data_IF_873496202640
#
_entry.id   IF_873496202640
#
_cell.length_a   1.000
_cell.length_b   1.000
_cell.length_c   1.000
_cell.angle_alpha   90.00
_cell.angle_beta   90.00
_cell.angle_gamma   90.00
#
_symmetry.space_group_name_H-M   'P 1'
#
loop_
_entity.id
_entity.type
_entity.pdbx_description
1 polymer ?
#
# COMPACT_ATOMS: atom_id res chain seq x y z
N UNK A 1 -0.46 2.68 0.81
CA UNK A 1 -1.65 3.36 0.40
C UNK A 1 -1.27 3.49 -1.41
N UNK A 2 -2.70 4.00 -1.86
CA UNK A 2 -3.27 4.03 -3.10
C UNK A 2 -3.28 2.61 -3.41
N UNK A 3 -4.45 2.02 -4.42
CA UNK A 3 -4.88 1.17 -4.77
C UNK A 3 -5.67 0.82 -6.06
N UNK A 4 -4.74 1.59 -6.84
CA UNK A 4 -4.74 1.69 -8.09
C UNK A 4 -4.00 0.17 -8.95
N UNK A 5 -3.62 0.52 -10.44
CA UNK A 5 -3.28 -0.72 -10.86
C UNK A 5 -1.92 -0.81 -10.39
N UNK A 6 -1.00 -0.62 -10.01
CA UNK A 6 0.30 -0.91 -9.67
C UNK A 6 -0.16 -1.26 -7.76
N UNK A 7 -0.81 -0.60 -6.92
CA UNK A 7 -0.96 -0.45 -5.87
C UNK A 7 -1.84 -2.40 -6.05
N UNK A 8 -2.78 -2.96 -6.79
CA UNK A 8 -3.02 -4.06 -6.51
C UNK A 8 -2.08 -5.31 -7.07
N UNK A 9 -1.60 -4.21 -7.96
CA UNK A 9 -0.30 -6.06 -8.35
C UNK A 9 0.89 -5.78 -7.12
N UNK A 10 1.04 -4.89 -6.37
CA UNK A 10 1.89 -5.07 -5.31
C UNK A 10 1.29 -5.66 -3.94
N UNK A 11 -0.37 -5.38 -4.00
CA UNK A 11 -0.65 -6.59 -2.92
C UNK A 11 -0.84 -7.59 -3.46
N UNK A 12 -1.15 -8.41 -4.64
CA UNK A 12 -1.11 -9.26 -5.43
C UNK A 12 0.03 -10.36 -4.99
N UNK A 13 0.99 -9.70 -5.40
CA UNK A 13 2.37 -9.83 -5.07
C UNK A 13 2.90 -10.55 -3.82
N UNK A 14 2.55 -9.29 -2.72
CA UNK A 14 2.63 -9.49 -1.47
C UNK A 14 1.79 -10.33 -0.66
N UNK A 15 0.55 -11.25 -1.47
CA UNK A 15 -0.22 -11.87 -0.94
C UNK A 15 0.42 -13.30 -0.82
N UNK A 16 1.40 -13.56 -1.84
CA UNK A 16 1.82 -15.08 -1.83
C UNK A 16 3.16 -14.98 -1.78
N UNK A 17 4.05 -13.81 -1.19
CA UNK A 17 5.01 -13.46 -0.09
C UNK A 17 5.03 -14.50 1.57
N UNK A 18 6.11 -15.34 1.72
CA UNK A 18 6.11 -15.31 3.11
C UNK A 18 6.76 -14.21 4.08
N UNK A 19 7.92 -13.48 2.89
CA UNK A 19 8.53 -12.20 3.63
C UNK A 19 7.99 -11.02 4.39
N UNK A 20 6.69 -10.53 3.46
CA UNK A 20 5.95 -9.93 3.80
C UNK A 20 4.14 -10.16 3.84
N UNK A 21 3.39 -9.35 4.83
CA UNK A 21 2.51 -9.28 5.22
C UNK A 21 1.73 -8.08 5.02
N UNK A 22 0.62 -7.72 4.00
CA UNK A 22 -0.53 -6.52 4.00
C UNK A 22 -1.31 -6.51 5.13
N UNK A 23 -1.10 -5.39 5.85
CA UNK A 23 -1.66 -5.30 7.20
C UNK A 23 -3.14 -3.90 6.82
N UNK A 24 -2.77 -3.08 5.86
CA UNK A 24 -3.68 -2.43 5.77
C UNK A 24 -3.51 -1.39 4.55
N UNK A 25 -4.56 -1.60 3.81
CA UNK A 25 -4.93 -0.53 2.69
C UNK A 25 -5.54 0.80 2.73
N UNK A 26 -4.84 1.63 2.48
CA UNK A 26 -5.41 2.77 2.10
C UNK A 26 -5.86 3.38 0.72
N UNK A 27 -6.80 4.23 0.32
CA UNK A 27 -7.28 4.22 -0.83
C UNK A 27 -8.59 5.29 -0.45
N UNK A 28 -9.26 5.96 -1.69
CA UNK A 28 -10.59 6.94 -1.28
C UNK A 28 -11.88 6.19 -1.84
N UNK A 29 -11.24 4.90 -2.86
CA UNK A 29 -11.94 4.13 -3.29
C UNK A 29 -13.49 2.94 -2.27
N UNK A 30 -14.47 2.86 -2.35
CA UNK A 30 -14.82 2.04 -1.46
C UNK A 30 -14.24 0.34 -1.60
N UNK A 31 -14.62 -0.14 -0.52
CA UNK A 31 -14.13 -1.59 -0.19
C UNK A 31 -14.43 -2.18 -1.20
N UNK A 32 -16.03 -2.76 -1.61
CA UNK A 32 -16.71 -3.22 -2.76
C UNK A 32 -16.23 -2.96 -4.01
N UNK A 33 -15.56 -1.68 -4.55
CA UNK A 33 -15.28 -1.57 -5.96
C UNK A 33 -13.84 -2.23 -5.67
N UNK A 34 -13.02 -1.32 -4.60
CA UNK A 34 -11.79 -1.78 -4.64
C UNK A 34 -11.41 -3.58 -4.45
N UNK A 35 -11.80 -4.44 -4.04
CA UNK A 35 -12.44 -5.87 -4.26
C UNK A 35 -12.76 -6.44 -5.28
N UNK A 36 -13.51 -5.14 -5.69
CA UNK A 36 -13.62 -5.68 -7.68
C UNK A 36 -12.79 -5.44 -8.48
N UNK A 37 -12.02 -4.83 -8.41
CA UNK A 37 -10.78 -4.52 -9.60
C UNK A 37 -9.74 -5.07 -9.21
N UNK A 38 -9.56 -5.61 -7.46
CA UNK A 38 -8.52 -6.93 -7.29
C UNK A 38 -8.92 -7.80 -8.48
N UNK A 39 -9.90 -8.20 -8.13
CA UNK A 39 -10.60 -9.49 -8.72
C UNK A 39 -10.69 -9.63 -9.68
N UNK A 40 -10.59 -8.30 -10.42
CA UNK A 40 -10.59 -8.54 -11.97
C UNK A 40 -9.32 -8.77 -13.04
N UNK A 41 -8.11 -8.61 -12.10
CA UNK A 41 -6.94 -8.18 -12.47
C UNK A 41 -6.02 -9.66 -12.46
N UNK A 42 -6.36 -10.27 -10.98
CA UNK A 42 -5.94 -11.60 -10.56
C UNK A 42 -6.48 -12.63 -11.43
N UNK A 43 -5.53 -14.14 -11.63
CA UNK A 43 -5.48 -15.16 -11.87
C UNK A 43 -6.76 -15.80 -11.04
N UNK A 44 -6.87 -15.59 -10.16
CA UNK A 44 -7.06 -16.97 -9.12
C UNK A 44 -8.33 -15.59 -7.95
N UNK A 45 -9.20 -14.99 -8.54
CA UNK A 45 -9.92 -14.46 -8.35
C UNK A 45 -10.44 -14.92 -6.59
N UNK A 46 -10.85 -15.79 -6.35
CA UNK A 46 -11.47 -16.41 -5.16
C UNK A 46 -10.56 -17.02 -3.88
N UNK A 47 -8.91 -16.16 -4.35
CA UNK A 47 -8.32 -16.16 -3.11
C UNK A 47 -8.64 -15.33 -2.55
N UNK A 48 -9.46 -14.04 -2.78
CA UNK A 48 -9.28 -12.54 -2.16
C UNK A 48 -11.04 -12.66 -2.18
N UNK A 49 -10.97 -12.64 -0.64
CA UNK A 49 -12.61 -12.27 -0.18
C UNK A 49 -12.73 -10.55 0.61
N UNK A 50 -13.86 -10.17 0.46
CA UNK A 50 -14.31 -9.12 1.18
C UNK A 50 -15.05 -9.50 2.02
N UNK A 51 -14.67 -9.26 3.46
CA UNK A 51 -15.25 -9.66 5.16
C UNK A 51 -15.52 -8.05 5.43
N UNK A 52 -16.49 -7.67 5.24
CA UNK A 52 -16.94 -6.25 5.99
C UNK A 52 -15.30 -5.26 5.08
N UNK A 53 -14.84 -4.48 5.92
CA UNK A 53 -13.79 -3.66 5.55
C UNK A 53 -12.34 -3.99 5.46
N UNK A 54 -12.32 -5.86 5.38
CA UNK A 54 -11.34 -6.54 5.13
C UNK A 54 -10.72 -6.99 3.64
N UNK A 55 -9.68 -6.88 3.23
CA UNK A 55 -9.49 -8.05 2.22
C UNK A 55 -8.69 -9.34 2.85
N UNK A 56 -9.13 -10.43 2.58
CA UNK A 56 -8.67 -11.30 3.17
C UNK A 56 -8.27 -12.61 2.44
N UNK A 57 -7.13 -13.36 2.44
CA UNK A 57 -7.06 -14.44 2.04
C UNK A 57 -6.41 -15.42 2.57
N UNK A 58 -5.88 -16.59 2.51
CA UNK A 58 -5.40 -17.59 3.93
C UNK A 58 -4.44 -17.47 3.92
N UNK A 59 -3.72 -16.18 3.41
CA UNK A 59 -2.72 -15.83 4.80
C UNK A 59 -2.97 -14.72 5.65
N UNK A 60 -2.84 -13.65 5.34
CA UNK A 60 -3.50 -12.45 5.82
C UNK A 60 -5.13 -12.13 5.36
N UNK A 61 -5.20 -10.98 6.56
CA UNK A 61 -6.50 -9.96 6.90
C UNK A 61 -5.70 -8.44 6.14
N UNK A 62 -6.06 -7.60 5.27
CA UNK A 62 -5.21 -6.53 4.99
C UNK A 62 -6.59 -5.19 5.82
N UNK A 63 -6.97 -4.43 6.53
CA UNK A 63 -8.03 -3.46 6.68
C UNK A 63 -7.93 -2.50 5.46
N UNK A 64 -9.29 -2.21 4.71
CA UNK A 64 -9.58 -1.13 4.18
C UNK A 64 -9.91 -0.16 4.87
N UNK A 65 -9.01 0.90 4.44
CA UNK A 65 -9.20 2.52 4.85
C UNK A 65 -9.62 3.62 3.82
N UNK A 66 -10.73 4.12 3.83
CA UNK A 66 -11.18 4.75 3.16
C UNK A 66 -10.44 6.54 3.36
N UNK A 67 -9.23 6.48 2.69
CA UNK A 67 -8.35 7.78 3.48
C UNK A 67 -7.78 7.89 2.00
N UNK A 68 -7.39 9.34 1.98
CA UNK A 68 -7.15 10.28 0.72
C UNK A 68 -5.13 10.83 1.37
N UNK A 69 -5.51 11.08 2.55
CA UNK A 69 -4.24 11.53 2.94
C UNK A 69 -3.14 11.02 3.57
N UNK A 70 -1.95 11.03 3.76
CA UNK A 70 -0.77 10.07 4.32
C UNK A 70 -0.91 10.38 6.01
N UNK A 71 -0.96 11.58 5.86
CA UNK A 71 -1.01 12.21 7.91
C UNK A 71 -2.48 11.76 8.60
N UNK A 72 -3.29 11.38 7.80
CA UNK A 72 -4.59 10.70 8.22
C UNK A 72 -4.59 9.30 8.38
N UNK A 73 -3.36 8.95 8.00
CA UNK A 73 -3.58 7.25 8.04
C UNK A 73 -2.71 7.02 9.46
N UNK A 74 -3.65 5.97 10.63
CA UNK A 74 -3.44 5.53 11.79
C UNK A 74 -2.12 4.37 11.82
N UNK A 75 -0.97 4.73 10.58
CA UNK A 75 -0.45 3.18 10.88
C UNK A 75 0.61 2.71 12.06
N UNK A 76 0.78 3.38 13.40
CA UNK A 76 1.10 3.01 14.51
C UNK A 76 0.09 2.08 14.98
N UNK A 77 -1.33 1.74 15.09
CA UNK A 77 -2.54 1.31 15.33
C UNK A 77 -2.11 0.12 14.30
N UNK A 78 -1.85 -0.10 13.84
CA UNK A 78 -1.79 -1.25 12.87
C UNK A 78 -0.58 -2.03 12.76
N UNK A 79 0.51 -1.38 13.47
CA UNK A 79 1.56 -2.12 13.69
C UNK A 79 2.81 -2.28 12.10
N UNK A 80 2.40 -0.90 11.35
CA UNK A 80 2.51 -0.92 9.77
C UNK A 80 4.58 -0.77 10.28
N UNK A 81 5.40 -1.27 9.32
CA UNK A 81 6.53 -1.22 9.30
C UNK A 81 6.98 -0.29 8.20
N UNK A 82 6.55 -0.60 6.78
CA UNK A 82 6.67 -0.22 5.98
C UNK A 82 5.77 0.52 5.21
N UNK A 83 5.16 1.28 4.76
CA UNK A 83 4.65 2.32 4.14
C UNK A 83 4.75 2.35 2.83
N UNK A 84 4.21 1.32 1.25
CA UNK A 84 4.53 1.69 -0.19
C UNK A 84 3.31 3.01 -0.58
N UNK A 85 3.63 4.11 -1.02
CA UNK A 85 2.84 5.08 -1.54
C UNK A 85 2.76 5.01 -3.00
N UNK A 86 1.94 4.65 -3.29
CA UNK A 86 1.37 4.10 -4.78
C UNK A 86 0.61 4.54 -5.62
N UNK A 87 0.31 5.72 -4.77
CA UNK A 87 -0.81 7.29 -5.25
C UNK A 87 -0.57 7.91 -6.41
N UNK A 88 0.92 8.23 -6.74
CA UNK A 88 1.39 8.69 -7.60
C UNK A 88 1.14 10.16 -7.42
N UNK A 89 0.21 11.00 -6.51
CA UNK A 89 -0.34 11.88 -6.33
C UNK A 89 0.37 12.89 -5.34
N UNK A 90 1.13 11.91 -4.41
CA UNK A 90 1.70 12.97 -2.96
C UNK A 90 3.04 12.59 -3.16
N UNK A 91 3.98 13.42 -3.80
CA UNK A 91 5.53 12.70 -4.37
C UNK A 91 6.43 14.12 -3.54
N UNK A 92 5.86 14.79 -2.48
CA UNK A 92 6.63 15.36 -1.94
C UNK A 92 7.03 15.17 -0.56
N UNK A 93 8.15 15.70 0.18
CA UNK A 93 8.97 14.73 1.25
C UNK A 93 7.81 15.40 2.36
N UNK A 94 6.81 16.43 2.36
CA UNK A 94 5.78 16.37 3.61
C UNK A 94 5.06 15.23 3.47
N UNK A 95 4.43 14.80 2.35
CA UNK A 95 3.53 13.91 2.64
C UNK A 95 4.39 12.17 3.20
N UNK A 96 5.77 12.21 2.53
CA UNK A 96 6.39 10.85 3.23
C UNK A 96 6.72 11.48 4.82
N UNK A 97 6.75 12.10 5.41
CA UNK A 97 6.99 12.92 6.69
C UNK A 97 5.63 12.64 7.06
N UNK A 98 4.59 13.14 6.48
CA UNK A 98 3.40 12.34 7.31
C UNK A 98 2.97 10.74 7.62
N UNK A 99 3.85 10.33 6.51
CA UNK A 99 3.41 8.78 6.87
C UNK A 99 4.44 8.37 7.90
N UNK A 100 5.97 8.72 7.88
CA UNK A 100 6.48 8.24 9.12
C UNK A 100 6.13 9.16 10.66
N UNK A 101 5.78 10.21 10.65
CA UNK A 101 4.75 10.83 11.87
C UNK A 101 3.61 10.01 12.23
N UNK A 102 2.97 9.27 11.70
CA UNK A 102 1.84 8.64 12.18
C UNK A 102 2.43 6.87 12.32
N UNK A 103 3.88 6.93 12.55
CA UNK A 103 4.42 5.13 12.86
C UNK A 103 4.94 4.23 12.00
N UNK A 104 5.15 4.96 10.61
CA UNK A 104 5.49 3.84 9.74
C UNK A 104 7.29 4.44 10.09
N UNK A 105 8.02 3.25 10.28
CA UNK A 105 9.75 3.36 9.52
C UNK A 105 10.15 3.74 8.86
N UNK A 106 9.90 3.11 7.20
CA UNK A 106 9.95 3.10 6.18
C UNK A 106 9.13 3.98 5.32
N UNK A 107 9.20 4.49 4.43
CA UNK A 107 8.46 4.84 2.96
C UNK A 107 8.73 4.34 1.50
N UNK A 108 8.26 3.92 1.12
CA UNK A 108 8.96 3.62 -0.39
C UNK A 108 7.82 4.00 -1.42
N UNK A 109 8.48 5.46 -2.22
CA UNK A 109 7.72 5.92 -2.98
C UNK A 109 7.85 5.26 -4.34
N UNK A 110 6.81 5.15 -4.70
CA UNK A 110 6.65 4.08 -6.80
C UNK A 110 7.05 5.28 -7.35
N UNK A 111 6.67 6.14 -7.38
CA UNK A 111 6.83 7.58 -8.33
C UNK A 111 7.92 8.95 -8.23
N UNK A 112 8.67 9.01 -8.88
CA UNK A 112 9.67 9.94 -8.85
C UNK A 112 9.11 10.96 -8.03
N UNK A 113 10.12 11.32 -6.73
CA UNK A 113 9.31 12.15 -5.94
C UNK A 113 9.89 13.94 -6.53
N UNK A 114 9.40 14.78 -6.14
CA UNK A 114 9.14 16.06 -6.33
C UNK A 114 10.07 17.18 -5.75
N UNK A 115 10.86 16.24 -4.73
CA UNK A 115 11.43 16.81 -3.60
C UNK A 115 12.58 16.33 -3.22
N UNK A 116 13.56 16.20 -2.54
CA UNK A 116 14.73 15.65 -1.63
C UNK A 116 14.26 14.40 -1.05
N UNK A 117 14.91 13.29 -1.22
CA UNK A 117 14.37 11.79 -0.60
C UNK A 117 15.89 11.71 -0.24
N UNK A 118 15.90 10.30 0.83
CA UNK A 118 16.77 10.13 1.02
C UNK A 118 17.68 9.29 0.36
N UNK A 119 17.13 8.53 -0.72
CA UNK A 119 17.89 7.42 -1.35
C UNK A 119 16.60 7.72 -2.55
N UNK A 120 17.36 7.21 -3.59
CA UNK A 120 16.56 7.00 -5.28
C UNK A 120 16.98 5.14 -5.32
N UNK A 121 16.74 4.33 -5.51
CA UNK A 121 16.96 3.47 -6.12
C UNK A 121 16.07 2.76 -6.83
N UNK A 122 17.24 1.93 -8.06
CA UNK A 122 17.12 1.28 -9.60
C UNK A 122 17.17 0.11 -9.51
N UNK A 123 16.52 -0.91 -9.56
CA UNK A 123 16.49 -2.19 -9.51
C UNK A 123 17.64 -2.26 -10.31
N UNK A 124 18.96 -3.56 -9.83
CA UNK A 124 20.18 -3.87 -11.04
C UNK A 124 21.13 -2.93 -11.17
N UNK A 125 20.96 -1.50 -10.70
CA UNK A 125 21.34 -0.11 -10.88
C UNK A 125 22.42 0.30 -9.56
N UNK A 126 21.56 0.09 -8.66
CA UNK A 126 21.93 1.03 -7.08
C UNK A 126 21.30 0.40 -5.84
N UNK A 127 20.67 -0.89 -5.76
CA UNK A 127 20.01 -1.27 -4.83
C UNK A 127 20.96 -2.26 -3.98
N UNK A 128 22.45 -2.18 -3.87
CA UNK A 128 23.21 -2.56 -2.57
C UNK A 128 23.77 -1.56 -1.97
#
# INVERSE_FOLDING_TARGET
>A
MGFGQTGRQIFELASRSDDVEVVAVADIGKPDILHYLLCSEVDDPKRHRLEGNFLANDRSRARLMEIDRPAEMPWDIFGVDIVIDSTGKYRDRVYMDGHLGNGARRVLLRTLPTDHIDRIVIPGINES
#
